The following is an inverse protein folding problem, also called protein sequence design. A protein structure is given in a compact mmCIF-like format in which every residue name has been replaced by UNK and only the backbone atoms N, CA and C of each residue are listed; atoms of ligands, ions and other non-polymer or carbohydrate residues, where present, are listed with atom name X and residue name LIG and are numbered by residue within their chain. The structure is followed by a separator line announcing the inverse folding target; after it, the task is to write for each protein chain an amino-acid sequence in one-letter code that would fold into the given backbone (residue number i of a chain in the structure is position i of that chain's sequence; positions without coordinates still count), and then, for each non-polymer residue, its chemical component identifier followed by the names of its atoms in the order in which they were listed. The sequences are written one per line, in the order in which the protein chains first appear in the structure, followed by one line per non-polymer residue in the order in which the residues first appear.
data_IF_420333818039
#
_entry.id   IF_420333818039
#
_cell.length_a   1.000
_cell.length_b   1.000
_cell.length_c   1.000
_cell.angle_alpha   90.00
_cell.angle_beta   90.00
_cell.angle_gamma   90.00
#
_symmetry.space_group_name_H-M   'P 1'
#
loop_
_entity.id
_entity.type
_entity.pdbx_description
1 polymer ?
#
# COMPACT_ATOMS: atom_id res chain seq x y z
N UNK A 1 27.60 21.56 -36.06
CA UNK A 1 26.74 20.36 -36.45
C UNK A 1 25.59 20.81 -35.31
N UNK A 2 24.78 21.61 -35.42
CA UNK A 2 23.49 21.77 -34.87
C UNK A 2 22.50 20.45 -35.03
N UNK A 3 23.19 19.28 -34.16
CA UNK A 3 21.93 18.47 -33.93
C UNK A 3 20.95 18.99 -33.11
N UNK A 4 19.50 19.15 -33.39
CA UNK A 4 17.80 18.76 -32.77
C UNK A 4 17.97 17.72 -31.58
N UNK A 5 18.20 17.95 -30.82
CA UNK A 5 17.83 16.88 -29.47
C UNK A 5 16.50 16.51 -29.23
N UNK A 6 16.25 15.76 -30.13
CA UNK A 6 14.88 15.00 -29.82
C UNK A 6 14.39 14.61 -28.39
N UNK A 7 13.53 15.50 -27.59
CA UNK A 7 13.22 15.01 -26.37
C UNK A 7 12.18 13.70 -26.42
N UNK A 8 13.22 12.44 -25.49
CA UNK A 8 12.76 11.21 -25.56
C UNK A 8 11.21 11.38 -24.27
N UNK A 9 10.18 11.39 -25.22
CA UNK A 9 8.74 11.20 -24.65
C UNK A 9 8.67 10.06 -23.87
N UNK A 10 8.40 9.66 -22.71
CA UNK A 10 8.10 7.99 -22.08
C UNK A 10 6.57 8.13 -22.27
N UNK A 11 5.83 7.35 -22.78
CA UNK A 11 4.80 6.86 -22.07
C UNK A 11 4.57 6.91 -20.90
N UNK A 12 3.17 7.11 -20.20
CA UNK A 12 2.47 6.61 -19.39
C UNK A 12 1.89 4.80 -19.60
N UNK A 13 3.24 4.13 -18.03
CA UNK A 13 2.95 2.86 -18.18
C UNK A 13 4.61 2.38 -18.75
N UNK A 14 5.55 3.13 -18.94
CA UNK A 14 6.46 2.58 -19.55
C UNK A 14 7.34 1.75 -18.37
N UNK A 15 6.75 1.52 -17.53
CA UNK A 15 7.45 0.33 -16.10
C UNK A 15 6.85 -0.54 -16.62
N UNK A 16 5.78 -0.89 -16.77
CA UNK A 16 4.87 -2.36 -17.37
C UNK A 16 5.64 -3.11 -18.29
N UNK A 17 6.58 -2.37 -19.23
CA UNK A 17 7.72 -2.86 -20.18
C UNK A 17 8.48 -3.94 -19.60
N UNK A 18 9.25 -3.73 -18.29
CA UNK A 18 10.42 -4.52 -17.93
C UNK A 18 9.71 -4.82 -16.27
N UNK A 19 10.37 -5.72 -16.21
CA UNK A 19 9.65 -6.24 -14.46
C UNK A 19 10.61 -5.56 -13.64
N UNK A 20 11.79 -5.33 -13.98
CA UNK A 20 12.77 -4.16 -13.09
C UNK A 20 12.02 -3.39 -12.27
N UNK A 21 11.56 -2.73 -13.18
CA UNK A 21 10.45 -1.39 -13.27
C UNK A 21 9.16 -1.64 -12.70
N UNK A 22 8.80 -2.70 -12.78
CA UNK A 22 7.51 -3.15 -12.03
C UNK A 22 8.12 -3.48 -10.53
N UNK A 23 8.60 -4.43 -10.40
CA UNK A 23 9.27 -4.70 -8.73
C UNK A 23 9.69 -3.06 -8.18
N UNK A 24 10.60 -2.22 -8.68
CA UNK A 24 10.49 -1.61 -8.35
C UNK A 24 9.65 -0.23 -7.63
N UNK A 25 8.49 -0.04 -8.79
CA UNK A 25 7.27 0.52 -8.31
C UNK A 25 6.40 -0.49 -7.34
N UNK A 26 6.82 -1.52 -7.14
CA UNK A 26 5.88 -2.29 -6.35
C UNK A 26 6.07 -1.86 -5.01
N UNK A 27 7.73 -2.03 -4.83
CA UNK A 27 8.56 -1.76 -3.77
C UNK A 27 7.95 -0.38 -2.84
N UNK A 28 8.06 0.62 -3.88
CA UNK A 28 7.55 2.42 -3.16
C UNK A 28 6.35 2.16 -3.00
N UNK A 29 5.45 1.41 -3.60
CA UNK A 29 3.62 1.20 -3.30
C UNK A 29 4.12 0.57 -2.06
N UNK A 30 4.51 -0.54 -1.91
CA UNK A 30 4.50 -1.33 -0.63
C UNK A 30 5.12 -0.20 1.29
N UNK A 31 6.10 0.97 0.67
CA UNK A 31 5.88 2.04 1.74
C UNK A 31 4.67 2.92 1.77
N UNK A 32 4.00 3.19 0.86
CA UNK A 32 2.29 3.47 1.11
C UNK A 32 1.62 2.56 1.78
N UNK A 33 1.39 1.63 1.17
CA UNK A 33 1.05 0.32 2.22
C UNK A 33 1.48 0.29 3.56
N UNK A 34 2.76 0.19 4.19
CA UNK A 34 3.00 0.41 5.47
C UNK A 34 2.69 1.53 6.17
N UNK A 35 2.82 2.31 5.48
CA UNK A 35 2.32 3.97 6.16
C UNK A 35 0.50 3.81 6.24
N UNK A 36 0.21 3.42 5.50
CA UNK A 36 -1.55 2.92 5.61
C UNK A 36 -1.70 2.24 6.55
N UNK A 37 -1.27 1.21 6.67
CA UNK A 37 -1.00 0.19 7.96
C UNK A 37 -0.81 0.43 9.38
N UNK A 38 -0.16 1.61 9.33
CA UNK A 38 0.45 2.44 10.58
C UNK A 38 -0.78 2.87 11.01
N UNK A 39 -1.86 3.51 10.30
CA UNK A 39 -2.68 4.09 10.66
C UNK A 39 -3.81 3.22 11.18
N UNK A 40 -4.30 2.24 10.32
CA UNK A 40 -5.40 1.21 11.02
C UNK A 40 -4.35 0.94 12.91
N UNK A 41 -2.90 0.89 13.01
CA UNK A 41 -2.12 0.31 13.89
C UNK A 41 -2.88 1.70 15.43
N UNK A 42 -2.71 2.55 14.59
CA UNK A 42 -3.34 3.94 15.31
C UNK A 42 -4.65 3.93 15.63
N UNK A 43 -5.31 4.15 15.10
CA UNK A 43 -7.20 3.85 15.08
C UNK A 43 -7.10 2.57 16.10
N UNK A 44 -6.58 1.46 16.03
CA UNK A 44 -6.34 0.43 17.05
C UNK A 44 -6.58 0.80 18.92
N UNK A 45 -5.27 1.74 18.51
CA UNK A 45 -4.55 2.01 20.04
C UNK A 45 -6.26 3.09 20.46
N UNK A 46 -6.60 3.98 19.92
CA UNK A 46 -7.68 5.15 19.66
C UNK A 46 -9.12 4.26 20.19
N UNK A 47 -9.74 3.19 19.95
CA UNK A 47 -10.14 2.26 20.05
C UNK A 47 -9.99 1.32 21.29
N UNK A 48 -8.45 1.59 21.94
CA UNK A 48 -8.64 0.47 22.99
C UNK A 48 -8.80 1.55 24.19
N UNK A 49 -8.26 3.15 23.94
CA UNK A 49 -8.58 4.03 24.71
C UNK A 49 -10.30 3.97 24.90
N UNK A 50 -10.99 3.99 24.06
CA UNK A 50 -12.28 4.09 23.65
C UNK A 50 -13.47 2.87 24.82
N UNK A 51 -12.57 1.89 25.28
CA UNK A 51 -13.19 1.18 26.04
C UNK A 51 -13.57 -0.07 25.21
N UNK A 52 -13.86 -1.62 25.89
CA UNK A 52 -13.63 -3.18 25.47
C UNK A 52 -14.44 -3.32 24.51
N UNK A 53 -15.81 -2.27 24.30
CA UNK A 53 -17.07 -3.00 23.23
C UNK A 53 -16.63 -2.17 21.81
N UNK A 54 -15.66 -0.64 22.11
CA UNK A 54 -15.33 -0.63 20.81
C UNK A 54 -14.22 -1.00 20.09
N UNK A 55 -13.27 -1.86 21.37
CA UNK A 55 -12.24 -2.81 20.43
C UNK A 55 -12.97 -3.95 20.19
N UNK A 56 -14.27 -4.32 20.47
CA UNK A 56 -14.45 -5.79 20.39
C UNK A 56 -14.78 -5.49 19.15
N UNK A 57 -15.70 -4.64 18.36
CA UNK A 57 -16.40 -4.28 17.41
C UNK A 57 -15.03 -3.98 16.32
N UNK A 58 -13.89 -3.35 16.51
CA UNK A 58 -12.55 -3.41 15.99
C UNK A 58 -12.35 -4.51 15.54
N UNK A 59 -12.16 -5.58 16.64
CA UNK A 59 -11.66 -6.52 15.92
C UNK A 59 -12.54 -7.53 15.53
N UNK A 60 -13.73 -7.65 15.13
CA UNK A 60 -14.92 -8.18 14.51
C UNK A 60 -14.75 -7.96 13.36
N UNK A 61 -14.09 -6.30 13.07
CA UNK A 61 -13.94 -5.67 11.23
C UNK A 61 -12.91 -6.49 10.95
N UNK A 62 -11.82 -6.57 11.94
CA UNK A 62 -10.67 -6.85 11.36
C UNK A 62 -10.56 -8.87 11.05
N UNK A 63 -11.38 -9.04 11.60
CA UNK A 63 -11.73 -10.74 11.49
C UNK A 63 -12.95 -10.81 10.11
N UNK A 64 -13.00 -10.06 9.35
CA UNK A 64 -13.97 -10.16 8.36
C UNK A 64 -12.83 -10.52 7.15
N UNK A 65 -13.66 -11.77 6.25
CA UNK A 65 -13.09 -11.80 5.29
C UNK A 65 -12.03 -10.91 4.35
N UNK A 66 -13.18 -10.12 3.80
CA UNK A 66 -12.18 -8.70 2.94
C UNK A 66 -10.74 -8.20 3.67
N UNK A 67 -11.07 -7.76 5.07
CA UNK A 67 -10.12 -7.35 5.90
C UNK A 67 -9.40 -8.38 6.04
N UNK A 68 -9.43 -9.11 5.63
CA UNK A 68 -8.06 -10.55 6.27
C UNK A 68 -7.48 -10.56 4.96
N UNK A 69 -8.17 -10.87 3.83
CA UNK A 69 -7.47 -10.63 2.75
C UNK A 69 -6.60 -9.62 1.98
N UNK A 70 -7.05 -8.33 2.51
CA UNK A 70 -6.54 -7.45 2.37
C UNK A 70 -5.07 -7.49 3.90
N UNK A 71 -5.59 -7.89 4.37
CA UNK A 71 -4.07 -7.70 5.47
C UNK A 71 -3.16 -9.07 4.78
N UNK A 72 -3.20 -10.08 4.44
CA UNK A 72 -2.12 -10.74 3.63
C UNK A 72 -1.96 -10.15 2.44
N UNK A 73 -2.76 -9.31 1.64
CA UNK A 73 -1.93 -8.93 0.51
C UNK A 73 -0.94 -7.64 0.59
N UNK A 74 -1.69 -6.76 1.88
CA UNK A 74 -0.82 -5.97 2.49
C UNK A 74 0.79 -6.47 2.84
N UNK A 75 0.76 -7.54 3.47
CA UNK A 75 1.89 -8.35 4.43
C UNK A 75 2.97 -8.78 3.01
N UNK A 76 2.52 -9.26 1.91
CA UNK A 76 3.51 -9.63 1.03
C UNK A 76 3.65 -8.61 0.22
N UNK A 77 3.10 -7.33 -0.07
CA UNK A 77 3.79 -6.36 -0.32
C UNK A 77 5.04 -6.04 0.28
N UNK A 78 4.93 -5.68 1.61
CA UNK A 78 6.07 -5.23 2.45
C UNK A 78 7.32 -5.93 2.44
#
# INVERSE_FOLDING_TARGET
MTGREYAWKRRPGWWLRNRRYLMFQLREAGGVVCALYGLVLLNMLVQLRAGESAYAAFLNLLRTPPVLYLNIVLFALV
#
